data_IF_371950914302
#
_entry.id   IF_371950914302
#
_cell.length_a   1.000
_cell.length_b   1.000
_cell.length_c   1.000
_cell.angle_alpha   90.00
_cell.angle_beta   90.00
_cell.angle_gamma   90.00
#
_symmetry.space_group_name_H-M   'P 1'
#
loop_
_entity.id
_entity.type
_entity.pdbx_description
1 polymer ?
#
# COMPACT_ATOMS: atom_id res chain seq x y z
N UNK A 1 10.99 -22.70 9.46
CA UNK A 1 11.33 -22.17 10.69
C UNK A 1 12.58 -22.21 11.23
N UNK A 2 13.56 -21.19 10.83
CA UNK A 2 14.41 -21.47 11.52
C UNK A 2 15.43 -21.62 11.37
N UNK A 3 15.38 -20.59 9.69
CA UNK A 3 16.87 -20.65 8.64
C UNK A 3 17.61 -19.52 8.54
N UNK A 4 18.07 -18.80 8.22
CA UNK A 4 19.04 -17.37 8.74
C UNK A 4 18.63 -16.63 6.87
N UNK A 5 17.86 -15.26 7.46
CA UNK A 5 17.52 -14.74 6.24
C UNK A 5 18.50 -15.14 4.90
N UNK A 6 18.10 -15.52 3.54
CA UNK A 6 19.14 -15.59 1.82
C UNK A 6 18.31 -14.99 1.26
N UNK A 7 18.49 -14.07 0.43
CA UNK A 7 17.50 -13.64 -0.65
C UNK A 7 17.92 -14.41 -1.75
N UNK A 8 19.11 -14.79 -1.88
CA UNK A 8 19.60 -15.87 -3.13
C UNK A 8 18.73 -17.02 -3.26
N UNK A 9 18.73 -17.90 -2.15
CA UNK A 9 18.39 -18.98 -1.42
C UNK A 9 16.58 -18.81 -1.74
N UNK A 10 15.83 -17.59 -1.73
CA UNK A 10 14.61 -17.49 -1.60
C UNK A 10 13.88 -17.67 -0.10
N UNK A 11 14.80 -17.65 0.83
CA UNK A 11 14.63 -17.73 2.46
C UNK A 11 14.29 -16.18 2.94
N UNK A 12 12.97 -16.04 3.55
CA UNK A 12 12.56 -15.19 4.10
C UNK A 12 11.82 -14.90 5.32
N UNK A 13 12.83 -16.05 6.07
CA UNK A 13 12.55 -16.39 7.31
C UNK A 13 12.75 -14.94 8.13
N UNK A 14 12.07 -14.51 9.67
CA UNK A 14 12.67 -13.17 9.91
C UNK A 14 12.81 -13.74 11.52
N UNK A 15 12.39 -14.46 11.93
CA UNK A 15 12.55 -14.89 13.45
C UNK A 15 14.06 -15.80 13.64
N UNK A 16 14.93 -15.52 13.13
CA UNK A 16 16.19 -15.76 13.45
C UNK A 16 16.64 -14.40 13.92
N UNK A 17 18.03 -14.58 15.36
CA UNK A 17 18.45 -13.46 16.03
C UNK A 17 20.11 -13.47 15.21
N UNK A 18 20.54 -12.03 14.75
CA UNK A 18 19.50 -10.75 14.54
C UNK A 18 18.52 -11.26 13.64
N UNK A 19 17.67 -10.27 14.20
CA UNK A 19 16.27 -9.82 13.00
C UNK A 19 16.69 -8.76 12.02
N UNK A 20 16.50 -9.35 10.74
CA UNK A 20 16.86 -8.57 9.32
C UNK A 20 16.38 -7.14 10.05
N UNK A 21 16.72 -5.90 9.72
CA UNK A 21 16.02 -4.51 9.95
C UNK A 21 16.18 -3.69 8.78
N UNK A 22 15.75 -2.58 9.16
CA UNK A 22 15.40 -1.08 8.01
C UNK A 22 16.37 -0.76 8.55
N UNK A 23 16.72 0.48 7.56
CA UNK A 23 17.97 1.37 7.33
C UNK A 23 17.42 2.40 8.97
N UNK A 24 16.38 2.29 9.57
CA UNK A 24 15.79 3.06 10.40
C UNK A 24 15.47 2.15 11.77
N UNK A 25 16.26 1.21 11.87
CA UNK A 25 16.21 -0.29 12.57
C UNK A 25 14.33 -0.61 12.86
N UNK A 26 14.02 -0.42 12.06
CA UNK A 26 12.63 -0.91 12.54
C UNK A 26 12.61 -2.54 11.92
N UNK A 27 11.68 -3.21 12.37
CA UNK A 27 11.73 -4.61 12.10
C UNK A 27 11.80 -5.02 11.16
N UNK A 28 11.54 -5.91 9.71
CA UNK A 28 11.58 -6.67 9.02
C UNK A 28 10.16 -7.83 9.36
N UNK A 29 9.04 -8.18 8.79
CA UNK A 29 8.60 -9.24 8.65
C UNK A 29 8.81 -9.61 7.75
N UNK A 30 8.42 -11.69 7.35
CA UNK A 30 8.86 -11.94 6.07
C UNK A 30 8.01 -11.08 4.87
N UNK A 31 6.70 -10.79 4.92
CA UNK A 31 6.25 -10.09 3.94
C UNK A 31 6.83 -8.74 3.41
N UNK A 32 7.65 -7.69 4.78
CA UNK A 32 8.68 -6.84 4.47
C UNK A 32 9.60 -7.08 3.60
N UNK A 33 10.41 -8.22 3.90
CA UNK A 33 11.38 -8.62 3.31
C UNK A 33 11.18 -8.96 1.43
N UNK A 34 10.04 -10.00 1.56
CA UNK A 34 10.11 -10.08 0.15
C UNK A 34 9.42 -8.91 -0.43
N UNK A 35 8.90 -7.73 0.15
CA UNK A 35 8.73 -6.83 -0.50
C UNK A 35 9.42 -6.16 -1.17
N UNK A 36 11.01 -5.91 -0.21
CA UNK A 36 12.32 -5.30 -0.50
C UNK A 36 13.07 -5.99 -1.23
N UNK A 37 12.64 -7.16 -1.85
CA UNK A 37 13.52 -7.63 -2.73
C UNK A 37 12.65 -7.60 -4.36
N UNK A 38 11.43 -8.39 -4.20
CA UNK A 38 10.91 -8.51 -5.53
C UNK A 38 9.55 -7.06 -5.54
N UNK A 39 9.36 -6.23 -4.60
CA UNK A 39 8.13 -4.89 -5.07
C UNK A 39 8.53 -4.62 -6.29
N UNK A 40 9.66 -3.97 -6.95
CA UNK A 40 9.74 -3.25 -8.12
C UNK A 40 9.50 -4.55 -9.10
N UNK A 41 9.92 -5.67 -9.05
CA UNK A 41 9.62 -6.43 -10.41
C UNK A 41 8.07 -6.52 -10.21
N UNK A 42 7.27 -6.74 -8.61
CA UNK A 42 5.81 -6.89 -9.16
C UNK A 42 5.26 -5.82 -9.40
N UNK A 43 5.58 -4.66 -9.34
CA UNK A 43 4.93 -3.44 -9.81
C UNK A 43 5.04 -3.25 -11.41
N UNK A 44 6.28 -3.64 -12.15
CA UNK A 44 6.30 -3.52 -13.21
C UNK A 44 5.58 -4.65 -13.84
N UNK A 45 5.20 -6.19 -13.30
CA UNK A 45 4.20 -6.88 -13.98
C UNK A 45 3.11 -6.82 -13.65
N UNK A 46 2.58 -5.23 -13.02
CA UNK A 46 1.10 -4.74 -13.02
C UNK A 46 1.44 -3.45 -13.81
N UNK A 47 2.16 -3.27 -14.56
CA UNK A 47 1.98 -2.34 -15.90
C UNK A 47 2.52 -0.80 -14.80
N UNK A 48 3.09 -0.93 -14.06
CA UNK A 48 3.43 0.35 -13.38
C UNK A 48 4.33 1.15 -14.30
N UNK A 49 4.03 2.62 -14.78
CA UNK A 49 5.08 3.21 -15.31
C UNK A 49 6.68 3.57 -14.79
N UNK A 50 7.65 3.06 -15.71
CA UNK A 50 9.01 3.17 -14.86
C UNK A 50 8.92 4.12 -13.93
N UNK A 51 9.04 5.31 -14.59
CA UNK A 51 8.88 6.62 -13.56
C UNK A 51 8.66 6.75 -12.49
N UNK A 52 7.43 5.98 -11.97
CA UNK A 52 6.58 6.02 -11.02
C UNK A 52 6.87 4.66 -10.17
N UNK A 53 7.91 3.56 -10.15
CA UNK A 53 8.09 2.83 -9.55
C UNK A 53 8.65 2.80 -8.06
N UNK A 54 9.59 3.91 -8.08
CA UNK A 54 9.94 4.11 -7.11
C UNK A 54 8.95 4.86 -6.44
N UNK A 55 8.62 5.44 -6.24
CA UNK A 55 7.45 6.54 -5.66
C UNK A 55 6.05 5.71 -5.07
N UNK A 56 6.13 5.01 -5.74
CA UNK A 56 5.21 3.58 -5.68
C UNK A 56 5.46 2.96 -4.67
N UNK A 57 6.68 2.16 -4.99
CA UNK A 57 7.18 1.57 -4.21
C UNK A 57 7.47 1.67 -2.60
N UNK A 58 8.30 2.83 -2.46
CA UNK A 58 8.16 3.50 -1.11
C UNK A 58 6.89 3.77 -0.18
N UNK A 59 6.00 4.60 -1.13
CA UNK A 59 4.68 4.84 -0.33
C UNK A 59 3.98 3.43 -0.23
N UNK A 60 3.80 2.43 -0.72
CA UNK A 60 2.99 1.46 -0.66
C UNK A 60 4.08 1.04 0.73
N UNK A 61 5.67 0.33 0.53
CA UNK A 61 6.12 0.25 1.53
C UNK A 61 5.77 0.94 3.09
N UNK A 62 5.89 2.09 3.26
CA UNK A 62 5.93 3.06 4.31
C UNK A 62 4.30 3.01 4.21
N UNK A 63 3.60 2.94 3.73
CA UNK A 63 1.84 3.10 3.96
C UNK A 63 1.44 1.46 4.45
N UNK A 64 1.37 0.66 3.98
CA UNK A 64 1.02 -0.51 3.91
C UNK A 64 1.73 -1.98 4.59
N UNK A 65 2.98 -1.87 3.92
CA UNK A 65 3.84 -3.19 4.63
C UNK A 65 4.83 -2.73 5.70
N UNK A 66 5.03 -1.47 6.07
CA UNK A 66 5.65 -1.26 7.40
C UNK A 66 4.52 -1.66 8.76
N UNK A 67 3.83 -0.93 8.49
CA UNK A 67 2.42 -1.40 9.69
C UNK A 67 2.26 -2.44 9.80
N UNK A 68 1.83 -3.73 8.47
CA UNK A 68 2.35 -5.10 9.03
C UNK A 68 3.56 -6.01 9.53
N UNK A 69 5.08 -5.27 9.14
CA UNK A 69 5.82 -6.03 9.83
C UNK A 69 6.10 -5.45 11.51
N UNK A 70 5.85 -4.21 11.90
CA UNK A 70 5.55 -3.59 13.08
C UNK A 70 4.53 -4.54 13.68
N UNK A 71 3.29 -4.71 13.05
CA UNK A 71 2.42 -5.61 14.35
C UNK A 71 3.19 -7.35 14.51
N UNK A 72 3.26 -7.56 13.04
CA UNK A 72 3.97 -9.31 13.03
C UNK A 72 5.08 -9.12 14.04
N UNK A 73 6.03 -8.09 14.33
CA UNK A 73 6.88 -7.98 14.92
C UNK A 73 6.72 -7.57 16.88
N UNK A 74 5.27 -7.04 16.84
CA UNK A 74 4.99 -6.88 18.19
C UNK A 74 5.34 -5.56 18.44
N UNK A 75 6.25 -4.74 17.60
CA UNK A 75 6.72 -3.58 18.05
C UNK A 75 5.21 -2.50 17.45
N UNK A 76 4.75 -2.83 17.34
CA UNK A 76 3.43 -1.92 17.19
C UNK A 76 2.24 -2.42 18.06
N UNK A 77 0.99 -1.83 18.89
CA UNK A 77 0.14 -1.86 18.88
C UNK A 77 -1.03 -2.06 18.20
N UNK A 78 -2.29 -3.25 17.86
CA UNK A 78 -3.31 -2.82 17.05
C UNK A 78 -3.85 -1.33 17.71
N UNK A 79 -4.98 -1.05 16.80
CA UNK A 79 -5.83 0.42 17.02
C UNK A 79 -5.99 0.41 18.16
N UNK A 80 -6.77 1.28 19.12
CA UNK A 80 -6.64 1.49 20.39
C UNK A 80 -8.37 1.65 19.63
N UNK A 81 -9.01 1.80 19.25
CA UNK A 81 -10.27 1.84 18.52
C UNK A 81 -11.74 1.46 19.03
N UNK A 82 -11.38 0.98 20.51
CA UNK A 82 -12.39 -0.10 20.84
C UNK A 82 -12.49 -1.27 20.38
N UNK A 83 -13.92 -1.44 20.32
CA UNK A 83 -14.50 -2.84 19.56
C UNK A 83 -13.92 -2.91 17.94
N UNK A 84 -13.48 -2.08 17.37
CA UNK A 84 -12.62 -2.19 15.77
C UNK A 84 -11.24 -2.25 15.70
N UNK A 85 -10.83 -2.11 17.06
CA UNK A 85 -9.22 -2.75 17.39
C UNK A 85 -8.68 -3.77 16.99
N UNK A 86 -9.58 -5.02 16.56
CA UNK A 86 -9.72 -6.51 16.38
C UNK A 86 -9.92 -6.20 14.90
N UNK A 87 -10.45 -5.66 14.26
CA UNK A 87 -10.55 -5.40 12.39
C UNK A 87 -9.81 -4.74 11.97
N UNK A 88 -8.27 -5.64 11.81
CA UNK A 88 -7.35 -5.26 11.17
C UNK A 88 -6.85 -6.68 9.90
N UNK A 89 -6.50 -5.89 8.75
CA UNK A 89 -6.29 -6.88 7.59
C UNK A 89 -5.74 -8.60 8.12
N UNK A 90 -4.88 -8.37 8.92
CA UNK A 90 -4.07 -9.32 9.21
C UNK A 90 -5.09 -10.40 10.67
N UNK A 91 -5.89 -9.41 11.42
CA UNK A 91 -7.37 -10.36 12.37
C UNK A 91 -7.98 -11.00 11.35
N UNK A 92 -8.27 -10.13 10.45
CA UNK A 92 -9.45 -10.62 9.19
C UNK A 92 -8.76 -11.54 8.22
N UNK A 93 -7.28 -12.03 7.93
CA UNK A 93 -6.76 -12.83 7.27
C UNK A 93 -6.48 -14.30 8.23
N UNK A 94 -6.31 -13.77 9.68
CA UNK A 94 -5.95 -15.09 11.06
C UNK A 94 -7.40 -15.33 11.12
N UNK A 95 -8.85 -14.63 10.94
CA UNK A 95 -10.06 -15.56 11.24
C UNK A 95 -10.35 -16.98 10.11
N UNK A 96 -9.67 -16.76 8.87
CA UNK A 96 -9.83 -17.83 7.76
C UNK A 96 -8.67 -19.29 8.26
N UNK A 97 -7.85 -19.30 9.51
CA UNK A 97 -7.69 -20.90 9.70
C UNK A 97 -8.63 -21.51 10.40
N UNK A 98 -8.44 -23.01 10.38
CA UNK A 98 -8.81 -23.91 10.89
C UNK A 98 -9.00 -23.33 12.18
N UNK A 99 -9.71 -24.28 13.09
CA UNK A 99 -10.24 -24.04 14.12
C UNK A 99 -9.72 -25.70 14.77
N UNK A 100 -9.40 -25.12 16.21
CA UNK A 100 -8.46 -25.81 16.87
C UNK A 100 -8.54 -27.46 16.73
N UNK A 101 -10.14 -27.81 16.53
CA UNK A 101 -10.06 -29.31 16.50
C UNK A 101 -10.89 -30.00 15.17
N UNK A 102 -10.30 -29.06 14.29
CA UNK A 102 -10.47 -29.60 12.68
C UNK A 102 -9.83 -30.82 12.82
N UNK A 103 -10.13 -31.51 12.14
CA UNK A 103 -9.55 -33.64 11.78
C UNK A 103 -8.69 -33.49 10.00
N UNK A 104 -8.83 -32.26 9.77
CA UNK A 104 -8.41 -32.49 8.29
C UNK A 104 -6.93 -32.54 8.25
N UNK A 105 -6.23 -33.17 7.66
CA UNK A 105 -4.61 -32.67 7.68
C UNK A 105 -3.91 -31.63 6.77
N UNK A 106 -5.00 -31.24 5.43
CA UNK A 106 -4.91 -30.69 4.78
C UNK A 106 -5.64 -29.16 5.10
N UNK A 107 -6.57 -28.86 6.46
CA UNK A 107 -7.25 -28.02 6.46
C UNK A 107 -5.83 -26.31 6.45
N UNK A 108 -4.99 -26.45 6.95
CA UNK A 108 -4.25 -25.29 7.19
C UNK A 108 -3.71 -24.89 5.37
N UNK A 109 -3.41 -26.17 5.07
CA UNK A 109 -2.54 -25.70 3.63
C UNK A 109 -3.98 -25.43 2.75
N UNK A 110 -5.24 -25.27 3.03
CA UNK A 110 -6.47 -25.13 2.25
C UNK A 110 -6.53 -23.85 2.45
N UNK A 111 -6.81 -23.73 3.65
CA UNK A 111 -6.82 -22.10 4.17
C UNK A 111 -6.01 -21.18 4.04
N UNK A 112 -4.81 -21.55 4.12
CA UNK A 112 -3.67 -20.82 3.71
C UNK A 112 -3.82 -20.04 1.85
N UNK A 113 -4.22 -21.21 1.40
CA UNK A 113 -4.57 -21.29 -0.42
C UNK A 113 -5.93 -20.27 -0.67
N UNK A 114 -6.82 -20.53 -0.10
CA UNK A 114 -8.12 -19.84 0.45
C UNK A 114 -7.55 -18.33 0.41
N UNK A 115 -6.84 -17.97 1.43
CA UNK A 115 -6.68 -16.60 2.19
C UNK A 115 -5.61 -15.77 1.00
N UNK A 116 -4.60 -16.25 0.02
CA UNK A 116 -3.99 -15.77 -1.08
C UNK A 116 -4.42 -14.75 -2.08
N UNK A 117 -5.69 -15.39 -2.30
CA UNK A 117 -6.63 -14.28 -3.98
C UNK A 117 -6.99 -13.44 -2.62
N UNK A 118 -6.98 -13.21 -1.66
CA UNK A 118 -7.99 -12.46 -0.98
C UNK A 118 -6.90 -10.93 -0.44
N UNK A 119 -5.37 -11.94 0.14
CA UNK A 119 -4.70 -10.55 0.67
C UNK A 119 -4.13 -10.22 -0.76
N UNK A 120 -4.20 -11.01 -2.00
CA UNK A 120 -3.02 -10.49 -3.39
C UNK A 120 -4.36 -9.31 -3.61
N UNK A 121 -5.33 -9.32 -3.82
CA UNK A 121 -6.57 -8.37 -3.76
C UNK A 121 -6.25 -6.81 -3.15
N UNK A 122 -6.15 -7.00 -2.08
CA UNK A 122 -5.88 -5.77 -1.04
C UNK A 122 -4.53 -5.41 -1.70
N UNK A 123 -3.74 -6.12 -2.14
CA UNK A 123 -2.49 -5.53 -2.04
C UNK A 123 -2.52 -4.83 -3.72
N UNK A 124 -2.85 -5.72 -4.42
CA UNK A 124 -3.21 -5.29 -6.12
C UNK A 124 -4.21 -3.73 -5.78
N UNK A 125 -4.95 -3.67 -5.18
CA UNK A 125 -5.94 -2.82 -4.42
C UNK A 125 -5.32 -1.09 -4.55
N UNK A 126 -4.07 -1.78 -2.90
CA UNK A 126 -3.78 -0.99 -2.76
C UNK A 126 -3.28 -0.06 -3.83
N UNK A 127 -1.90 -0.95 -4.29
CA UNK A 127 -1.38 0.17 -5.18
C UNK A 127 -1.17 0.32 -6.79
N UNK A 128 -2.95 0.38 -6.45
CA UNK A 128 -3.55 0.65 -7.90
C UNK A 128 -4.12 2.13 -7.57
N UNK A 129 -4.50 1.79 -5.92
CA UNK A 129 -4.78 3.47 -5.50
C UNK A 129 -3.58 4.25 -5.69
N UNK A 130 -2.37 3.95 -5.14
CA UNK A 130 -0.94 4.66 -4.99
C UNK A 130 -0.92 5.10 -6.82
N UNK A 131 -1.02 3.88 -7.64
CA UNK A 131 -0.52 4.73 -8.97
C UNK A 131 -1.94 5.56 -9.67
N UNK A 132 -2.76 5.35 -9.17
CA UNK A 132 -3.78 6.09 -9.69
C UNK A 132 -3.37 7.65 -9.42
N UNK A 133 -3.34 8.19 -7.84
CA UNK A 133 -2.81 9.32 -7.38
C UNK A 133 -1.48 9.73 -8.10
N UNK A 134 -0.53 8.73 -8.23
CA UNK A 134 0.31 9.66 -9.26
C UNK A 134 0.29 10.03 -10.30
N UNK A 135 -0.90 9.48 -11.31
CA UNK A 135 -1.36 10.06 -12.28
C UNK A 135 -2.62 11.10 -12.14
N UNK A 136 -2.99 11.31 -10.83
CA UNK A 136 -3.87 12.38 -11.04
C UNK A 136 -2.85 13.97 -10.47
N UNK A 137 -2.04 13.07 -9.81
CA UNK A 137 -1.12 14.28 -9.49
C UNK A 137 -0.08 15.25 -10.96
N UNK A 138 0.22 14.42 -11.71
CA UNK A 138 0.83 14.84 -12.98
C UNK A 138 -0.23 15.48 -13.89
N UNK A 139 -1.44 15.28 -14.16
CA UNK A 139 -2.62 15.56 -14.47
C UNK A 139 -3.04 17.29 -14.03
N UNK A 140 -2.81 17.34 -12.66
CA UNK A 140 -3.43 18.60 -11.86
C UNK A 140 -2.07 19.06 -11.99
N UNK A 141 -0.79 19.10 -12.04
CA UNK A 141 0.36 19.66 -12.39
C UNK A 141 0.11 20.29 -13.42
N UNK A 142 -0.20 19.83 -14.66
CA UNK A 142 -0.62 20.25 -15.62
C UNK A 142 -1.26 21.19 -16.08
N UNK A 143 -2.38 21.29 -14.99
CA UNK A 143 -3.37 22.03 -15.39
C UNK A 143 -3.40 23.18 -14.62
N UNK A 144 -2.67 23.30 -13.71
CA UNK A 144 -2.09 24.42 -12.38
C UNK A 144 -1.50 25.07 -13.41
N UNK A 145 -0.11 25.00 -14.15
CA UNK A 145 0.53 25.21 -15.20
C UNK A 145 -0.39 25.88 -16.41
N UNK A 146 -1.27 25.43 -16.78
CA UNK A 146 -2.18 26.01 -17.80
C UNK A 146 -3.28 27.07 -17.77
N UNK A 147 -3.39 26.78 -15.99
CA UNK A 147 -4.38 28.16 -15.34
C UNK A 147 -3.71 29.44 -15.13
N UNK A 148 -2.66 29.38 -14.88
CA UNK A 148 -1.19 30.48 -14.54
C UNK A 148 -2.03 31.22 -13.36
N UNK A 149 -2.30 32.34 -13.21
CA UNK A 149 -2.47 33.61 -12.45
C UNK A 149 -4.46 33.25 -12.22
N UNK A 150 -4.44 32.15 -13.21
CA UNK A 150 -6.52 32.18 -12.84
C UNK A 150 -7.06 31.71 -10.83
N UNK A 151 -7.56 32.01 -10.42
CA UNK A 151 -8.05 31.24 -9.22
C UNK A 151 -8.87 30.53 -9.66
N UNK A 152 -9.38 30.32 -10.55
CA UNK A 152 -10.04 28.54 -11.00
C UNK A 152 -9.10 27.70 -11.49
N UNK A 153 -9.34 26.69 -10.95
CA UNK A 153 -8.98 25.29 -11.66
C UNK A 153 -9.70 24.43 -12.30
N UNK A 154 -9.41 24.53 -13.74
CA UNK A 154 -10.34 23.21 -14.26
C UNK A 154 -9.78 21.83 -14.29
N UNK A 155 -10.36 20.79 -13.80
CA UNK A 155 -10.03 19.47 -14.15
C UNK A 155 -10.99 18.38 -15.13
N UNK A 156 -10.11 17.81 -15.41
CA UNK A 156 -11.15 16.96 -17.30
C UNK A 156 -11.90 16.33 -16.19
N UNK A 157 -11.78 15.49 -14.86
CA UNK A 157 -12.64 14.94 -13.92
C UNK A 157 -12.32 15.05 -12.84
N UNK A 158 -13.38 14.47 -11.84
CA UNK A 158 -13.04 14.28 -10.23
C UNK A 158 -11.80 13.96 -9.96
N UNK A 159 -10.91 14.03 -9.70
CA UNK A 159 -9.76 13.43 -8.66
C UNK A 159 -8.96 13.69 -7.78
N UNK A 160 -7.89 13.17 -7.21
CA UNK A 160 -7.32 13.89 -5.45
C UNK A 160 -6.26 15.08 -6.54
N UNK A 161 -6.68 15.75 -5.68
CA UNK A 161 -5.86 17.35 -6.20
C UNK A 161 -5.24 18.17 -5.05
N UNK A 162 -4.93 17.54 -3.63
CA UNK A 162 -4.93 18.79 -2.94
C UNK A 162 -3.48 19.03 -2.71
N UNK A 163 -2.77 17.57 -2.72
CA UNK A 163 -0.99 17.55 -2.28
C UNK A 163 -0.49 18.15 -3.95
N UNK A 164 -1.47 18.14 -5.02
CA UNK A 164 -0.66 19.00 -5.94
C UNK A 164 -0.64 20.36 -5.86
N UNK A 165 -1.72 21.09 -5.13
CA UNK A 165 -1.62 22.25 -4.62
C UNK A 165 -0.56 22.53 -3.95
N UNK A 166 -0.84 21.68 -3.27
CA UNK A 166 0.75 22.21 -1.61
C UNK A 166 1.73 22.09 -2.62
N UNK A 167 1.85 20.75 -3.65
CA UNK A 167 3.28 20.68 -3.97
C UNK A 167 3.73 21.75 -4.96
N UNK A 168 2.84 22.51 -5.44
CA UNK A 168 2.83 23.45 -6.45
C UNK A 168 3.10 24.92 -6.14
N UNK A 169 2.91 24.96 -4.75
CA UNK A 169 2.79 26.17 -3.88
C UNK A 169 1.55 27.16 -4.73
N UNK A 170 0.27 26.48 -5.11
CA UNK A 170 -0.80 27.23 -5.63
C UNK A 170 -1.73 27.70 -4.95
N UNK A 171 -1.51 28.66 -3.95
CA UNK A 171 -2.25 29.15 -3.26
C UNK A 171 -3.08 29.77 -3.83
N UNK A 172 -3.06 30.26 -4.54
CA UNK A 172 -3.70 31.04 -5.52
C UNK A 172 -5.26 30.96 -6.30
N UNK A 173 -5.27 29.39 -5.94
CA UNK A 173 -6.57 28.38 -6.90
C UNK A 173 -7.21 28.89 -5.44
N UNK A 174 -8.22 29.07 -5.89
CA UNK A 174 -9.61 29.14 -4.45
C UNK A 174 -10.33 28.55 -4.83
N UNK A 175 -10.61 27.85 -6.38
CA UNK A 175 -11.72 27.01 -6.86
C UNK A 175 -11.09 26.06 -7.67
N UNK A 176 -11.55 24.52 -7.09
CA UNK A 176 -11.68 23.71 -8.41
C UNK A 176 -12.67 23.10 -8.87
N UNK A 177 -13.26 23.10 -10.04
CA UNK A 177 -13.78 22.77 -11.21
C UNK A 177 -13.86 21.02 -11.76
N UNK A 178 -14.85 20.84 -11.63
CA UNK A 178 -14.60 19.11 -12.18
C UNK A 178 -16.02 18.84 -12.94
N UNK A 179 -16.01 18.07 -14.10
CA UNK A 179 -17.38 17.78 -14.57
C UNK A 179 -17.97 16.60 -14.03
N UNK A 180 -19.04 17.30 -13.88
CA UNK A 180 -20.22 15.62 -13.42
C UNK A 180 -21.63 15.42 -14.24
N UNK A 181 -21.44 14.88 -14.78
CA UNK A 181 -22.25 14.72 -16.24
C UNK A 181 -22.76 15.59 -16.77
N UNK A 182 -23.99 15.73 -16.50
CA UNK A 182 -24.04 17.47 -17.58
C UNK A 182 -23.82 18.79 -16.81
N UNK A 183 -23.39 18.58 -15.75
CA UNK A 183 -23.10 19.46 -14.70
C UNK A 183 -21.37 19.75 -14.72
N UNK A 184 -21.43 20.67 -13.35
CA UNK A 184 -20.12 21.03 -13.18
C UNK A 184 -20.17 20.78 -11.29
N UNK A 185 -19.44 20.53 -10.67
CA UNK A 185 -18.60 20.41 -9.61
C UNK A 185 -17.62 21.42 -8.97
N UNK A 186 -17.57 21.92 -8.01
CA UNK A 186 -16.90 22.91 -7.18
C UNK A 186 -16.26 22.42 -6.07
#
# INVERSE_FOLDING_TARGET
>A
VGRDYNAEAQIFDHHQRPNPLRDDEQPYSSFGLIWAQYGRAYLTAMNVPTENIEAIHDNFDSKFVLPIDLLDNGAMEPSVAGPLSILTLSALLGSLKPVFDSTSETDDDDAFMAALPIARSFIEASIGNFAAKARAQSLVLEAIEKAGASPILELPMGMPYRSALDQAGADHILFVVTPRGDDWTI
#
